data_IF_061281928114
#
_entry.id   IF_061281928114
#
_cell.length_a   1.000
_cell.length_b   1.000
_cell.length_c   1.000
_cell.angle_alpha   90.00
_cell.angle_beta   90.00
_cell.angle_gamma   90.00
#
_symmetry.space_group_name_H-M   'P 1'
#
loop_
_entity.id
_entity.type
_entity.pdbx_description
1 polymer ?
#
# COMPACT_ATOMS: atom_id res chain seq x y z
N UNK A 1 -32.63 5.94 -3.98
CA UNK A 1 -31.79 4.95 -4.11
C UNK A 1 -30.89 5.52 -4.47
N UNK A 2 -29.73 5.54 -3.38
CA UNK A 2 -28.18 6.37 -4.07
C UNK A 2 -27.02 5.22 -3.72
N UNK A 3 -27.67 4.13 -4.07
CA UNK A 3 -26.43 2.77 -4.01
C UNK A 3 -25.58 2.55 -4.72
N UNK A 4 -25.87 3.30 -6.48
CA UNK A 4 -25.20 3.36 -7.38
C UNK A 4 -24.18 4.05 -7.38
N UNK A 5 -24.32 5.53 -6.88
CA UNK A 5 -23.33 6.47 -6.82
C UNK A 5 -22.03 6.04 -6.16
N UNK A 6 -22.23 5.49 -4.84
CA UNK A 6 -21.48 5.22 -3.39
C UNK A 6 -20.81 3.82 -3.94
N UNK A 7 -21.87 2.77 -4.42
CA UNK A 7 -20.93 1.74 -4.66
C UNK A 7 -19.71 2.17 -6.03
N UNK A 8 -19.99 3.18 -7.18
CA UNK A 8 -18.90 3.57 -7.68
C UNK A 8 -17.91 4.19 -7.25
N UNK A 9 -18.42 5.11 -6.08
CA UNK A 9 -17.64 5.47 -5.74
C UNK A 9 -16.56 4.87 -4.57
N UNK A 10 -17.10 3.59 -3.63
CA UNK A 10 -16.18 2.82 -3.21
C UNK A 10 -15.17 1.89 -4.26
N UNK A 11 -15.63 1.15 -5.61
CA UNK A 11 -15.06 1.15 -6.49
C UNK A 11 -13.93 1.65 -6.91
N UNK A 12 -13.89 3.00 -7.06
CA UNK A 12 -12.68 3.48 -7.45
C UNK A 12 -11.67 3.92 -6.71
N UNK A 13 -12.01 4.05 -4.72
CA UNK A 13 -11.00 3.94 -4.03
C UNK A 13 -10.48 2.64 -3.74
N UNK A 14 -11.26 1.38 -4.03
CA UNK A 14 -10.69 0.18 -4.21
C UNK A 14 -9.00 0.20 -4.96
N UNK A 15 -10.05 0.75 -6.77
CA UNK A 15 -9.00 0.39 -7.37
C UNK A 15 -7.64 1.54 -7.39
N UNK A 16 -7.98 2.86 -6.59
CA UNK A 16 -6.93 3.67 -6.20
C UNK A 16 -5.78 3.15 -5.20
N UNK A 17 -6.45 2.12 -4.17
CA UNK A 17 -5.44 1.93 -3.09
C UNK A 17 -4.80 0.41 -3.78
N UNK A 18 -5.15 -0.39 -4.53
CA UNK A 18 -5.03 -1.35 -5.23
C UNK A 18 -3.62 -0.63 -6.17
N UNK A 19 -3.99 0.15 -6.82
CA UNK A 19 -2.87 0.96 -7.80
C UNK A 19 -1.69 1.46 -6.85
N UNK A 20 -1.88 2.08 -5.84
CA UNK A 20 -0.47 2.49 -4.75
C UNK A 20 -0.09 1.44 -4.36
N UNK A 21 -0.94 0.52 -3.51
CA UNK A 21 -0.18 -1.11 -2.71
C UNK A 21 0.90 -1.44 -3.88
N UNK A 22 0.39 -1.95 -5.13
CA UNK A 22 1.06 -2.22 -6.20
C UNK A 22 2.27 -1.57 -6.55
N UNK A 23 2.02 -0.14 -6.49
CA UNK A 23 3.05 0.24 -7.05
C UNK A 23 4.57 1.22 -5.71
N UNK A 24 3.55 0.67 -4.57
CA UNK A 24 4.70 1.25 -3.32
C UNK A 24 5.55 -0.85 -2.96
N UNK A 25 4.95 -1.56 -3.68
CA UNK A 25 5.57 -3.14 -3.70
C UNK A 25 6.37 -3.15 -4.26
N UNK A 26 6.24 -2.38 -6.33
CA UNK A 26 7.16 -2.45 -6.76
C UNK A 26 8.84 -1.52 -6.62
N UNK A 27 7.88 -0.46 -6.54
CA UNK A 27 9.33 0.71 -5.49
C UNK A 27 10.16 -0.10 -4.59
N UNK A 28 9.85 -0.85 -3.62
CA UNK A 28 9.92 -1.14 -2.30
C UNK A 28 11.19 -2.44 -3.06
N UNK A 29 10.40 -3.95 -3.29
CA UNK A 29 11.61 -4.56 -4.34
C UNK A 29 12.25 -4.06 -5.54
N UNK A 30 12.77 -3.30 -5.98
CA UNK A 30 13.70 -2.63 -6.73
C UNK A 30 14.25 -2.01 -6.05
N UNK A 31 14.31 -1.55 -5.11
CA UNK A 31 15.68 -0.89 -3.85
C UNK A 31 16.08 -1.55 -3.14
N UNK A 32 15.09 -2.63 -2.57
CA UNK A 32 15.59 -3.96 -2.40
C UNK A 32 16.55 -4.62 -3.11
N UNK A 33 16.22 -4.50 -4.28
CA UNK A 33 16.88 -5.72 -5.51
C UNK A 33 18.46 -4.85 -5.91
N UNK A 34 18.31 -3.50 -5.76
CA UNK A 34 19.37 -2.73 -6.24
C UNK A 34 20.44 -2.29 -5.35
N UNK A 35 20.10 -2.33 -4.25
CA UNK A 35 21.24 -2.21 -2.70
C UNK A 35 21.51 -3.95 -2.47
N UNK A 36 21.12 -5.15 -3.07
CA UNK A 36 21.42 -6.64 -2.53
C UNK A 36 20.40 -6.66 -1.03
N UNK A 37 20.07 -5.67 0.04
CA UNK A 37 19.78 -5.91 1.38
C UNK A 37 18.00 -5.06 1.89
N UNK A 38 17.32 -5.79 2.81
CA UNK A 38 15.80 -5.39 3.01
C UNK A 38 16.28 -3.55 3.64
N UNK A 39 15.45 -3.07 3.39
CA UNK A 39 15.29 -1.68 4.68
C UNK A 39 16.12 -1.84 5.72
N UNK A 40 15.55 -3.06 6.89
CA UNK A 40 16.31 -3.62 7.93
C UNK A 40 17.76 -3.17 7.91
N UNK A 41 17.80 -3.85 7.25
CA UNK A 41 19.53 -4.06 6.91
C UNK A 41 20.41 -2.88 5.97
N UNK A 42 19.65 -2.08 5.35
CA UNK A 42 20.16 -0.55 4.48
C UNK A 42 20.48 0.66 5.57
N UNK A 43 19.27 0.43 6.81
CA UNK A 43 19.06 1.21 7.55
C UNK A 43 20.47 0.81 8.61
N UNK A 44 20.49 -0.34 9.30
CA UNK A 44 21.71 -0.87 9.73
C UNK A 44 22.72 -0.79 9.16
N UNK A 45 23.67 -0.95 7.64
CA UNK A 45 24.09 -0.15 7.27
C UNK A 45 24.72 1.18 7.11
N UNK A 46 23.53 1.79 7.00
CA UNK A 46 24.13 3.19 7.06
C UNK A 46 24.39 3.90 8.23
N UNK A 47 24.16 3.11 9.24
CA UNK A 47 24.40 3.66 10.71
C UNK A 47 25.65 3.29 11.17
N UNK A 48 25.79 2.16 10.65
CA UNK A 48 27.57 1.62 10.65
C UNK A 48 28.27 2.14 9.50
N UNK A 49 27.85 2.95 8.65
CA UNK A 49 28.69 3.71 7.62
C UNK A 49 29.22 2.51 6.99
N UNK A 50 28.69 1.47 6.47
CA UNK A 50 29.10 0.88 5.17
C UNK A 50 28.46 0.66 4.27
N UNK A 51 27.26 1.61 4.48
CA UNK A 51 26.34 1.90 3.03
C UNK A 51 26.70 3.50 2.97
N UNK A 52 26.51 3.92 1.68
CA UNK A 52 26.46 5.15 1.27
C UNK A 52 25.17 5.17 0.11
N UNK A 53 24.11 5.83 0.88
CA UNK A 53 22.95 6.25 0.56
C UNK A 53 22.78 7.48 0.67
N UNK A 54 21.94 8.20 -0.21
CA UNK A 54 21.37 9.95 0.38
C UNK A 54 20.50 10.01 1.37
N UNK A 55 20.23 10.59 2.60
CA UNK A 55 18.90 10.73 3.59
C UNK A 55 17.74 10.82 2.91
N UNK A 56 17.80 11.57 1.77
CA UNK A 56 16.03 12.05 0.48
C UNK A 56 16.27 10.29 0.40
N UNK A 57 16.82 9.37 -0.19
CA UNK A 57 16.95 8.12 -0.81
C UNK A 57 16.39 6.65 0.62
N UNK A 58 16.90 7.51 1.86
CA UNK A 58 16.41 6.28 2.81
C UNK A 58 15.65 6.96 3.82
N UNK A 59 14.77 8.07 3.70
CA UNK A 59 13.85 8.77 4.25
C UNK A 59 12.76 8.14 3.19
N UNK A 60 12.76 8.13 1.90
CA UNK A 60 11.35 7.57 0.97
C UNK A 60 11.32 5.94 1.11
N UNK A 61 12.43 5.31 1.17
CA UNK A 61 12.05 3.94 1.75
C UNK A 61 11.64 3.47 2.24
N UNK A 62 12.09 4.51 3.98
CA UNK A 62 11.34 4.01 5.05
C UNK A 62 9.97 4.46 5.20
N UNK A 63 9.24 5.44 4.31
CA UNK A 63 8.06 6.44 3.83
C UNK A 63 7.41 5.03 3.36
N UNK A 64 7.99 4.53 2.33
CA UNK A 64 7.08 3.43 1.98
C UNK A 64 6.84 2.26 2.46
N UNK A 65 7.48 1.49 3.36
CA UNK A 65 7.90 0.99 4.34
C UNK A 65 6.37 0.59 5.22
N UNK A 66 6.91 2.19 6.32
CA UNK A 66 5.82 2.76 7.08
C UNK A 66 4.16 3.01 6.06
N UNK A 67 4.35 3.10 5.44
CA UNK A 67 3.29 3.65 4.46
C UNK A 67 2.27 2.26 3.94
N UNK A 68 3.04 1.14 3.56
CA UNK A 68 2.49 0.14 2.58
C UNK A 68 1.37 -0.33 3.62
N UNK A 69 1.75 -0.61 5.01
CA UNK A 69 0.72 -1.93 5.43
C UNK A 69 -0.53 -0.95 5.43
N UNK A 70 -0.26 0.51 6.06
CA UNK A 70 -1.93 1.61 5.87
C UNK A 70 -2.63 1.02 4.66
N UNK A 71 -2.15 1.43 3.66
CA UNK A 71 -2.84 1.45 2.27
C UNK A 71 -3.40 -0.47 1.71
N UNK A 72 -2.39 -1.28 2.29
CA UNK A 72 -3.06 -2.37 2.94
C UNK A 72 -4.40 -2.57 2.83
N UNK A 73 -4.72 -2.24 4.77
CA UNK A 73 -4.82 -2.29 5.60
C UNK A 73 -6.55 -1.48 4.29
N UNK A 74 -6.29 -0.25 4.37
CA UNK A 74 -7.55 0.43 3.56
C UNK A 74 -8.01 -0.31 2.21
N UNK A 75 -6.96 -0.70 1.53
CA UNK A 75 -7.65 -1.65 0.39
C UNK A 75 -8.83 -3.02 1.22
N UNK A 76 -8.38 -3.73 2.02
CA UNK A 76 -9.06 -4.71 2.48
C UNK A 76 -10.71 -4.18 3.19
N UNK A 77 -10.14 -3.02 4.21
CA UNK A 77 -11.37 -2.47 4.07
C UNK A 77 -12.82 -1.39 3.18
N UNK A 78 -12.49 -1.58 1.99
CA UNK A 78 -12.83 -1.05 1.13
C UNK A 78 -13.59 -2.40 0.35
N UNK A 79 -12.61 -3.71 0.22
CA UNK A 79 -13.09 -4.78 -0.02
C UNK A 79 -14.39 -5.53 1.11
N UNK A 80 -14.31 -5.05 2.14
CA UNK A 80 -15.01 -5.80 2.83
C UNK A 80 -16.34 -4.49 3.04
N UNK A 81 -16.27 -3.55 2.91
CA UNK A 81 -17.36 -3.02 2.30
C UNK A 81 -18.16 -3.36 1.39
N UNK A 82 -17.58 -3.23 0.24
CA UNK A 82 -18.00 -3.75 -1.23
C UNK A 82 -18.57 -4.81 -1.09
N UNK A 83 -18.49 -6.41 -0.36
CA UNK A 83 -18.35 -7.46 -0.08
C UNK A 83 -20.24 -7.29 0.61
N UNK A 84 -20.43 -6.48 2.34
CA UNK A 84 -21.29 -6.51 2.61
C UNK A 84 -22.22 -5.86 1.96
N UNK A 85 -21.96 -4.96 0.94
CA UNK A 85 -23.01 -4.41 0.27
C UNK A 85 -23.86 -5.24 -0.69
N UNK A 86 -22.92 -6.58 -1.22
CA UNK A 86 -23.53 -7.13 -2.01
C UNK A 86 -24.02 -8.47 -1.20
N UNK A 87 -24.19 -8.54 -0.26
CA UNK A 87 -24.44 -9.53 0.94
C UNK A 87 -26.03 -8.80 0.78
N UNK A 88 -25.82 -7.50 1.50
CA UNK A 88 -27.77 -6.61 1.61
C UNK A 88 -27.67 -6.71 0.52
N UNK A 89 -27.71 -6.45 -0.58
CA UNK A 89 -28.56 -6.70 -1.48
C UNK A 89 -29.18 -7.63 -1.89
N UNK A 90 -28.32 -8.66 -1.97
CA UNK A 90 -28.91 -10.18 -2.27
C UNK A 90 -30.03 -11.08 -0.67
N UNK A 91 -30.29 -10.52 0.19
CA UNK A 91 -31.05 -10.31 1.06
C UNK A 91 -32.77 -9.89 1.29
N UNK A 92 -32.40 -8.85 0.14
CA UNK A 92 -33.60 -7.74 0.27
C UNK A 92 -34.80 -8.30 -0.62
N UNK A 93 -34.26 -9.63 -1.39
CA UNK A 93 -35.36 -10.07 -2.09
C UNK A 93 -36.23 -11.32 -1.88
#
# INVERSE_FOLDING_TARGET
>A
MHTDEYEISLTRERNHCRQVVNTTRAALAEREKNHGMTYAEAAKAVAEGRLAISDAEMARWRDDVEALPQWEQRLEEYREALEMMRISASRGD
#
